data_IF_873448482865
#
_entry.id   IF_873448482865
#
_cell.length_a   1.000
_cell.length_b   1.000
_cell.length_c   1.000
_cell.angle_alpha   90.00
_cell.angle_beta   90.00
_cell.angle_gamma   90.00
#
_symmetry.space_group_name_H-M   'P 1'
#
loop_
_entity.id
_entity.type
_entity.pdbx_description
1 polymer ?
#
# COMPACT_ATOMS: atom_id res chain seq x y z
N UNK A 1 -27.86 -31.42 16.14
CA UNK A 1 -26.13 -31.74 15.53
C UNK A 1 -26.34 -30.31 14.49
N UNK A 2 -25.64 -29.21 14.59
CA UNK A 2 -24.99 -28.14 13.95
C UNK A 2 -23.64 -28.63 13.54
N UNK A 3 -23.23 -28.93 12.38
CA UNK A 3 -21.83 -28.69 12.10
C UNK A 3 -21.68 -27.19 12.76
N UNK A 4 -20.64 -27.24 12.99
CA UNK A 4 -19.95 -25.75 13.29
C UNK A 4 -19.10 -25.84 12.22
N UNK A 5 -19.09 -25.24 11.37
CA UNK A 5 -18.34 -25.22 10.00
C UNK A 5 -16.76 -24.70 10.41
N UNK A 6 -15.64 -24.99 9.83
CA UNK A 6 -14.65 -24.61 10.31
C UNK A 6 -14.72 -23.40 9.93
N UNK A 7 -14.33 -22.26 10.70
CA UNK A 7 -13.77 -21.26 10.55
C UNK A 7 -12.95 -21.07 10.01
N UNK A 8 -12.82 -20.35 8.46
CA UNK A 8 -11.72 -20.00 7.82
C UNK A 8 -11.23 -19.05 8.76
N UNK A 9 -9.47 -19.62 9.10
CA UNK A 9 -8.93 -18.25 9.77
C UNK A 9 -7.65 -17.84 8.89
N UNK A 10 -7.36 -16.59 8.63
CA UNK A 10 -6.61 -15.71 8.30
C UNK A 10 -5.73 -14.95 9.57
N UNK A 11 -4.20 -14.69 9.10
CA UNK A 11 -3.25 -13.88 9.79
C UNK A 11 -2.59 -13.37 9.19
N UNK A 12 -2.48 -11.72 9.42
CA UNK A 12 -2.66 -10.59 8.84
C UNK A 12 -1.45 -9.85 9.74
N UNK A 13 -0.27 -10.19 9.30
CA UNK A 13 0.96 -9.43 9.66
C UNK A 13 0.77 -7.63 9.50
N UNK A 14 1.10 -6.89 10.47
CA UNK A 14 1.54 -5.55 10.22
C UNK A 14 3.32 -5.36 10.69
N UNK A 15 3.77 -4.71 9.72
CA UNK A 15 4.71 -4.43 9.95
C UNK A 15 5.36 -3.27 11.16
N UNK A 16 6.36 -4.13 11.93
CA UNK A 16 6.21 -3.45 13.62
C UNK A 16 7.95 -3.12 13.52
N UNK A 17 8.68 -2.80 12.48
CA UNK A 17 10.19 -1.89 12.17
C UNK A 17 10.07 -0.97 12.41
N UNK A 18 9.20 0.28 12.30
CA UNK A 18 9.20 1.06 12.26
C UNK A 18 7.69 2.10 12.42
N UNK A 19 6.82 2.92 12.99
CA UNK A 19 5.76 3.71 12.37
C UNK A 19 4.65 2.95 13.28
N UNK A 20 3.04 3.75 12.63
CA UNK A 20 2.01 3.48 13.41
C UNK A 20 1.16 1.55 13.61
N UNK A 21 2.08 1.11 14.14
CA UNK A 21 1.92 -0.43 13.69
C UNK A 21 0.43 -0.66 14.49
N UNK A 22 0.58 -0.11 16.03
CA UNK A 22 -0.34 -0.15 16.51
C UNK A 22 -1.65 0.34 16.83
N UNK A 23 -1.90 1.39 15.73
CA UNK A 23 -2.89 2.29 15.64
C UNK A 23 -3.52 1.23 14.36
N UNK A 24 -2.77 0.75 13.10
CA UNK A 24 -3.50 -0.15 12.33
C UNK A 24 -3.56 -1.79 12.67
N UNK A 25 -3.62 -1.85 13.97
CA UNK A 25 -3.95 -2.99 14.98
C UNK A 25 -5.14 -2.86 15.05
N UNK A 26 -4.83 -1.77 15.81
CA UNK A 26 -6.80 -1.86 16.66
C UNK A 26 -7.71 -1.64 15.53
N UNK A 27 -7.35 -0.50 14.45
CA UNK A 27 -8.47 -0.75 13.35
C UNK A 27 -8.87 -1.64 12.62
N UNK A 28 -7.84 -2.47 12.27
CA UNK A 28 -7.91 -3.88 11.65
C UNK A 28 -8.98 -4.89 12.92
N UNK A 29 -8.59 -4.58 14.38
CA UNK A 29 -9.40 -5.67 15.06
C UNK A 29 -10.94 -4.92 14.82
N UNK A 30 -10.83 -4.15 14.67
CA UNK A 30 -12.53 -3.34 14.41
C UNK A 30 -13.04 -3.40 13.06
N UNK A 31 -12.00 -3.78 12.17
CA UNK A 31 -12.68 -3.96 10.75
C UNK A 31 -13.08 -5.26 10.70
N UNK A 32 -12.68 -5.90 11.29
CA UNK A 32 -12.43 -7.69 11.70
C UNK A 32 -14.11 -8.08 11.85
N UNK A 33 -14.92 -7.48 12.86
CA UNK A 33 -16.10 -7.83 12.83
C UNK A 33 -17.35 -7.19 11.97
N UNK A 34 -16.80 -6.99 10.52
CA UNK A 34 -17.63 -6.74 9.32
C UNK A 34 -17.76 -8.06 8.49
N UNK A 35 -16.48 -8.79 8.92
CA UNK A 35 -16.68 -10.30 8.39
C UNK A 35 -16.79 -11.47 9.22
N UNK A 36 -18.21 -11.45 9.61
CA UNK A 36 -18.02 -12.39 11.08
C UNK A 36 -18.00 -13.81 10.77
N UNK A 37 -17.88 -14.16 9.30
CA UNK A 37 -17.73 -15.40 9.10
C UNK A 37 -16.43 -15.98 8.62
N UNK A 38 -15.60 -15.10 9.25
CA UNK A 38 -14.03 -15.29 8.59
C UNK A 38 -13.27 -14.66 10.07
N UNK A 39 -12.20 -15.71 10.80
CA UNK A 39 -11.63 -15.91 11.47
C UNK A 39 -10.00 -15.00 11.66
N UNK A 40 -10.53 -13.91 11.98
CA UNK A 40 -8.91 -12.54 11.51
C UNK A 40 -7.80 -12.73 12.88
N UNK A 41 -6.46 -13.58 12.75
CA UNK A 41 -5.42 -13.39 13.96
C UNK A 41 -4.96 -11.96 13.38
N UNK A 42 -3.76 -11.58 14.24
CA UNK A 42 -3.16 -10.45 13.76
C UNK A 42 -2.04 -10.23 14.96
N UNK A 43 -0.89 -10.08 13.65
CA UNK A 43 0.46 -10.34 14.17
C UNK A 43 1.35 -9.10 14.01
N UNK A 44 2.22 -8.42 14.21
CA UNK A 44 3.31 -7.76 14.47
C UNK A 44 4.57 -8.50 13.67
N UNK A 45 5.14 -7.60 12.69
CA UNK A 45 5.71 -8.42 12.24
C UNK A 45 7.05 -7.78 12.22
N UNK A 46 7.95 -8.28 12.91
CA UNK A 46 9.57 -8.10 13.01
C UNK A 46 10.57 -8.75 12.26
N UNK A 47 10.24 -9.98 12.30
CA UNK A 47 11.10 -11.47 11.59
C UNK A 47 10.32 -11.96 10.59
N UNK A 48 11.18 -12.44 10.30
CA UNK A 48 11.22 -13.16 8.62
C UNK A 48 9.98 -14.45 8.81
N UNK A 49 10.00 -15.26 10.06
CA UNK A 49 9.19 -16.08 10.94
C UNK A 49 8.48 -15.78 10.91
N UNK A 50 7.73 -14.52 11.29
CA UNK A 50 6.48 -13.84 11.60
C UNK A 50 5.84 -13.70 10.22
N UNK A 51 6.71 -13.01 9.06
CA UNK A 51 5.86 -12.38 7.91
C UNK A 51 5.70 -14.12 7.42
N UNK A 52 6.37 -14.76 7.19
CA UNK A 52 5.83 -16.60 6.65
C UNK A 52 4.81 -16.81 7.12
N UNK A 53 4.44 -16.56 7.98
CA UNK A 53 3.12 -17.22 8.79
C UNK A 53 1.68 -16.40 8.68
N UNK A 54 2.39 -15.37 7.76
CA UNK A 54 0.93 -14.36 7.44
C UNK A 54 0.51 -14.58 5.70
N UNK A 55 -0.82 -14.35 6.27
CA UNK A 55 -1.63 -14.66 4.59
C UNK A 55 -1.51 -13.19 3.47
N UNK A 56 -1.57 -12.05 4.91
CA UNK A 56 -1.35 -10.78 4.28
C UNK A 56 -0.70 -9.79 5.14
N UNK A 57 -0.36 -8.57 4.55
CA UNK A 57 0.56 -8.05 4.95
C UNK A 57 0.52 -6.08 5.12
N UNK A 58 0.00 -5.36 6.20
CA UNK A 58 0.05 -3.80 6.18
C UNK A 58 1.38 -3.69 6.46
N UNK A 59 2.01 -2.56 5.63
CA UNK A 59 3.06 -1.85 5.86
C UNK A 59 2.73 -0.85 6.27
N UNK A 60 2.96 -0.15 7.56
CA UNK A 60 2.13 1.28 8.27
C UNK A 60 3.23 2.41 7.21
N UNK A 61 2.83 3.53 7.92
CA UNK A 61 3.15 4.61 7.64
C UNK A 61 4.34 4.94 8.46
N UNK A 62 5.33 6.18 8.33
CA UNK A 62 6.17 6.23 9.31
C UNK A 62 7.54 7.10 8.65
N UNK A 63 9.36 6.71 8.75
CA UNK A 63 9.81 6.92 7.97
C UNK A 63 10.47 5.78 7.17
N UNK A 64 10.05 6.32 5.63
CA UNK A 64 10.36 5.28 3.96
C UNK A 64 11.91 4.61 4.72
N UNK A 65 12.71 5.38 5.12
CA UNK A 65 14.10 5.16 4.97
C UNK A 65 14.61 4.74 6.32
N UNK A 66 14.22 4.82 7.46
CA UNK A 66 14.49 3.97 8.55
C UNK A 66 13.79 2.72 8.99
N UNK A 67 12.33 2.54 8.00
CA UNK A 67 12.05 1.34 7.99
C UNK A 67 12.95 0.43 6.72
N UNK A 68 13.37 0.87 5.61
CA UNK A 68 14.07 0.01 5.24
C UNK A 68 15.57 -0.48 5.62
N UNK A 69 16.24 0.73 6.09
CA UNK A 69 17.34 0.31 6.80
C UNK A 69 17.06 -0.62 7.76
N UNK A 70 15.95 -0.46 9.28
CA UNK A 70 15.76 -1.99 9.55
C UNK A 70 15.70 -2.97 9.13
N UNK A 71 14.54 -2.73 8.06
CA UNK A 71 14.63 -4.23 7.47
C UNK A 71 15.58 -4.47 6.62
N UNK A 72 17.06 -4.08 6.74
CA UNK A 72 17.65 -4.33 6.08
C UNK A 72 18.65 -5.23 7.23
N UNK A 73 18.66 -4.21 8.27
CA UNK A 73 19.62 -4.88 8.98
C UNK A 73 19.43 -5.91 9.83
N UNK A 74 17.56 -6.41 9.68
CA UNK A 74 17.04 -7.47 10.19
C UNK A 74 17.24 -8.39 9.18
N UNK A 75 17.82 -8.63 7.96
CA UNK A 75 17.55 -9.82 6.58
C UNK A 75 15.93 -9.42 6.19
N UNK A 76 15.22 -8.75 6.28
CA UNK A 76 13.88 -8.92 6.15
C UNK A 76 12.92 -7.83 4.91
N UNK A 77 14.29 -7.50 4.06
CA UNK A 77 13.95 -6.95 2.78
C UNK A 77 13.46 -7.73 1.96
N UNK A 78 14.52 -8.59 1.56
CA UNK A 78 14.12 -10.08 0.57
C UNK A 78 12.87 -11.19 1.31
N UNK A 79 12.81 -11.31 2.22
CA UNK A 79 11.49 -11.91 2.34
C UNK A 79 10.12 -10.98 2.21
N UNK A 80 10.39 -10.03 2.62
CA UNK A 80 9.46 -8.97 1.86
C UNK A 80 9.07 -9.15 0.51
N UNK A 81 9.96 -8.74 -0.06
CA UNK A 81 10.09 -8.82 -1.96
C UNK A 81 9.79 -10.38 -2.49
N UNK A 82 9.93 -11.00 -1.72
CA UNK A 82 9.35 -12.66 -1.65
C UNK A 82 7.53 -12.68 -1.62
N UNK A 83 7.59 -12.08 -0.41
CA UNK A 83 6.28 -11.91 -0.20
C UNK A 83 5.19 -11.17 -1.06
N UNK A 84 5.81 -9.90 -1.65
CA UNK A 84 4.77 -8.97 -2.61
C UNK A 84 4.85 -9.30 -3.82
N UNK A 85 6.03 -10.06 -4.07
CA UNK A 85 6.25 -9.77 -5.48
C UNK A 85 6.24 -11.21 -6.20
N UNK A 86 6.99 -11.86 -5.60
CA UNK A 86 6.89 -13.61 -5.61
C UNK A 86 5.40 -14.39 -5.42
N UNK A 87 5.41 -14.14 -3.91
CA UNK A 87 4.04 -15.08 -3.26
C UNK A 87 3.05 -14.37 -3.84
N UNK A 88 3.03 -13.20 -4.58
CA UNK A 88 2.11 -12.01 -4.84
C UNK A 88 0.99 -11.73 -3.53
N UNK A 89 1.42 -11.92 -2.38
CA UNK A 89 0.23 -12.33 -0.99
C UNK A 89 -0.67 -10.61 -0.95
N UNK A 90 -1.68 -10.68 -0.34
CA UNK A 90 -2.27 -9.56 -0.29
C UNK A 90 -1.67 -8.20 0.63
N UNK A 91 -0.76 -7.28 0.23
CA UNK A 91 0.08 -6.29 0.72
C UNK A 91 -0.89 -4.95 0.86
N UNK A 92 -0.97 -4.39 1.89
CA UNK A 92 -1.27 -2.82 1.63
C UNK A 92 -0.11 -2.32 2.15
N UNK A 93 0.33 -0.41 2.10
CA UNK A 93 1.05 0.05 1.90
C UNK A 93 0.17 1.60 2.12
N UNK A 94 0.75 1.82 3.62
CA UNK A 94 -0.03 3.33 4.17
C UNK A 94 1.01 4.71 4.23
N UNK A 95 1.30 5.50 3.41
CA UNK A 95 2.05 6.80 3.45
C UNK A 95 3.51 5.98 2.99
N UNK A 96 4.48 5.66 4.10
CA UNK A 96 5.92 5.28 4.16
C UNK A 96 5.65 3.77 3.24
N UNK A 97 4.86 2.95 3.76
CA UNK A 97 4.05 2.15 2.90
C UNK A 97 4.12 1.68 1.26
N UNK A 98 3.34 2.68 1.41
CA UNK A 98 2.98 3.20 -0.60
C UNK A 98 4.46 3.81 -1.42
N UNK A 99 5.36 4.22 0.27
CA UNK A 99 6.44 4.68 -1.18
C UNK A 99 7.91 2.95 -0.95
N UNK A 100 7.64 2.44 -0.59
CA UNK A 100 8.39 0.95 -0.25
C UNK A 100 7.91 0.02 -1.11
N UNK A 101 6.24 0.17 -1.48
CA UNK A 101 5.79 -0.92 -2.65
C UNK A 101 5.78 -0.30 -4.00
N UNK A 102 6.39 1.02 -4.01
CA UNK A 102 6.42 1.66 -5.54
C UNK A 102 7.71 0.55 -6.52
N UNK A 103 7.25 0.92 -7.64
CA UNK A 103 8.86 0.32 -8.64
C UNK A 103 9.71 1.18 -8.63
N UNK A 104 9.52 2.61 -8.11
CA UNK A 104 10.11 4.01 -8.05
C UNK A 104 9.91 4.76 -7.08
N UNK A 105 10.66 5.83 -6.69
CA UNK A 105 10.50 6.47 -5.84
C UNK A 105 11.89 7.44 -6.09
N UNK A 106 11.28 8.50 -5.62
CA UNK A 106 12.65 10.25 -6.33
C UNK A 106 13.14 10.41 -4.73
N UNK A 107 13.95 11.31 -4.95
CA UNK A 107 13.83 12.31 -3.60
C UNK A 107 14.82 11.50 -2.56
N UNK A 108 15.54 10.55 -3.47
CA UNK A 108 16.16 9.75 -1.92
C UNK A 108 18.12 10.18 -1.80
N UNK A 109 18.13 10.32 -0.73
CA UNK A 109 19.90 10.27 -0.46
C UNK A 109 20.47 9.34 -0.73
N UNK A 110 21.16 9.44 -1.80
CA UNK A 110 22.36 7.84 -2.45
C UNK A 110 22.34 7.63 -1.27
N UNK A 111 22.25 5.98 -1.59
CA UNK A 111 22.58 4.60 -1.16
C UNK A 111 21.55 4.40 0.37
N UNK A 112 20.83 5.06 0.83
CA UNK A 112 20.00 5.29 2.06
C UNK A 112 18.94 4.62 2.02
N UNK A 113 18.15 4.06 1.41
CA UNK A 113 16.76 3.17 0.83
C UNK A 113 16.03 1.92 0.26
N UNK A 114 16.42 1.33 -0.01
CA UNK A 114 15.63 0.15 -0.77
C UNK A 114 14.24 0.22 -0.92
N UNK A 115 13.77 -0.06 -2.47
CA UNK A 115 12.73 -0.29 -2.17
C UNK A 115 11.83 -2.06 -2.33
N UNK A 116 10.70 -2.53 -1.78
CA UNK A 116 10.11 -3.79 -2.23
C UNK A 116 9.55 -3.62 -3.48
N UNK A 117 8.67 -2.96 -4.00
CA UNK A 117 8.32 -3.05 -5.12
C UNK A 117 6.84 -3.99 -5.22
N UNK A 118 6.27 -3.93 -6.16
CA UNK A 118 4.75 -4.74 -6.04
C UNK A 118 3.65 -4.25 -6.98
N UNK A 119 4.04 -2.36 -7.11
CA UNK A 119 3.05 -1.45 -7.80
C UNK A 119 4.15 -0.82 -8.27
N UNK A 120 3.69 -0.97 -9.98
CA UNK A 120 3.89 -0.32 -10.94
C UNK A 120 3.75 1.38 -10.85
N UNK A 121 4.49 1.92 -10.15
CA UNK A 121 4.34 3.42 -9.67
C UNK A 121 5.63 4.26 -9.98
N UNK A 122 5.56 5.36 -9.72
CA UNK A 122 6.45 6.02 -9.60
C UNK A 122 5.98 7.29 -8.22
N UNK A 123 6.57 7.31 -6.84
CA UNK A 123 6.24 8.02 -6.01
C UNK A 123 7.07 8.73 -6.25
N UNK A 124 6.54 10.36 -5.79
CA UNK A 124 7.34 11.80 -5.11
C UNK A 124 7.16 11.44 -3.71
N UNK A 125 8.23 10.90 -2.67
CA UNK A 125 8.44 11.57 -1.79
C UNK A 125 8.41 12.97 -1.21
N UNK A 126 7.75 13.47 0.12
CA UNK A 126 7.13 14.38 0.25
C UNK A 126 6.69 15.62 -0.55
N UNK A 127 5.67 15.26 -1.44
CA UNK A 127 5.21 16.30 -2.76
C UNK A 127 4.70 17.67 -2.11
N UNK A 128 3.92 17.09 -0.58
CA UNK A 128 3.17 18.70 -0.39
C UNK A 128 4.49 19.64 0.61
N UNK A 129 6.14 18.89 0.42
CA UNK A 129 6.77 20.27 0.60
C UNK A 129 7.16 20.10 2.22
N UNK A 130 8.69 21.18 2.65
CA UNK A 130 8.96 20.91 3.76
C UNK A 130 8.39 21.47 4.75
N UNK A 131 7.59 22.72 4.84
CA UNK A 131 7.17 23.77 6.03
C UNK A 131 5.55 23.91 5.78
N UNK A 132 4.92 22.84 5.08
CA UNK A 132 3.05 22.97 5.44
C UNK A 132 2.43 22.25 5.25
N UNK A 133 2.02 21.91 6.98
CA UNK A 133 1.30 21.48 7.09
C UNK A 133 0.28 20.12 7.36
N UNK A 134 -0.06 18.95 7.78
CA UNK A 134 -0.81 18.14 7.71
C UNK A 134 -1.85 18.31 7.48
N UNK A 135 -2.95 17.67 6.61
CA UNK A 135 -3.98 18.56 5.90
C UNK A 135 -4.76 17.43 6.65
N UNK A 136 -5.91 17.63 6.45
CA UNK A 136 -7.48 16.89 6.22
C UNK A 136 -8.10 16.74 4.72
N UNK A 137 -8.52 15.92 3.66
CA UNK A 137 -9.65 15.76 2.67
C UNK A 137 -10.28 14.45 3.09
N UNK A 138 -11.72 14.98 2.76
CA UNK A 138 -13.01 14.36 2.17
C UNK A 138 -12.73 13.50 1.45
N UNK A 139 -12.21 12.16 0.94
CA UNK A 139 -12.25 11.62 -0.65
C UNK A 139 -13.65 10.67 -0.82
N UNK A 140 -13.57 11.01 -2.03
CA UNK A 140 -14.71 9.70 -2.73
C UNK A 140 -14.04 8.72 -3.16
N UNK A 141 -13.82 8.16 -2.11
CA UNK A 141 -13.40 6.72 -2.26
C UNK A 141 -14.43 5.53 -2.60
N UNK A 142 -15.06 5.24 -4.12
CA UNK A 142 -16.29 4.62 -4.67
C UNK A 142 -15.94 3.00 -4.29
N UNK A 143 -15.27 2.64 -3.59
CA UNK A 143 -14.81 1.11 -3.71
C UNK A 143 -15.18 0.92 -2.11
N UNK A 144 -15.45 1.60 -1.57
CA UNK A 144 -15.80 1.67 0.12
C UNK A 144 -17.50 1.65 -0.23
N UNK A 145 -17.90 1.70 -1.21
CA UNK A 145 -20.17 1.92 -1.58
C UNK A 145 -20.44 0.52 -1.39
N UNK A 146 -21.43 0.38 -0.42
CA UNK A 146 -22.24 -0.88 -0.44
C UNK A 146 -22.52 -0.90 -1.65
N UNK A 147 -23.48 -1.83 -1.90
CA UNK A 147 -23.84 -2.34 -3.38
C UNK A 147 -25.07 -1.54 -4.07
N UNK A 148 -24.88 -0.76 -4.67
CA UNK A 148 -25.66 -0.17 -5.67
C UNK A 148 -25.57 1.42 -4.82
N UNK A 149 -24.73 1.94 -4.07
CA UNK A 149 -24.80 2.87 -3.67
C UNK A 149 -23.72 3.89 -3.41
N UNK A 150 -23.87 5.47 -3.01
CA UNK A 150 -22.70 5.79 -2.87
C UNK A 150 -22.06 6.41 -1.47
N UNK A 151 -20.64 5.86 -1.35
CA UNK A 151 -20.26 5.80 0.24
C UNK A 151 -20.25 6.95 0.37
N UNK A 152 -20.24 7.12 2.31
CA UNK A 152 -19.91 8.52 2.02
C UNK A 152 -18.65 9.15 2.27
N UNK A 153 -18.05 10.30 2.40
CA UNK A 153 -16.85 10.33 2.17
C UNK A 153 -16.06 9.90 3.31
N UNK A 154 -14.55 9.46 2.67
CA UNK A 154 -13.69 9.02 3.86
C UNK A 154 -12.94 9.98 4.29
N UNK A 155 -12.91 10.29 5.61
CA UNK A 155 -11.93 11.82 5.90
C UNK A 155 -10.32 11.25 5.97
N UNK A 156 -9.86 11.26 4.78
CA UNK A 156 -8.61 10.82 4.97
C UNK A 156 -7.02 12.34 5.60
N UNK A 157 -6.35 11.74 6.15
CA UNK A 157 -5.51 12.14 7.46
C UNK A 157 -3.88 12.54 6.51
N UNK A 158 -3.30 13.68 6.16
CA UNK A 158 -2.17 13.48 5.53
C UNK A 158 -1.13 13.97 5.87
N UNK A 159 0.02 13.38 5.99
CA UNK A 159 1.25 13.81 7.43
C UNK A 159 1.95 13.89 6.57
N UNK A 160 2.94 14.47 5.95
CA UNK A 160 4.29 14.96 5.02
C UNK A 160 3.57 13.59 4.04
N UNK A 161 2.90 13.42 3.14
CA UNK A 161 1.98 12.67 2.44
C UNK A 161 3.46 12.56 1.21
N UNK A 162 3.30 11.31 0.64
CA UNK A 162 3.92 11.09 -0.74
C UNK A 162 2.46 11.31 -1.73
N UNK A 163 2.91 11.31 -2.97
CA UNK A 163 2.25 11.24 -4.15
C UNK A 163 2.44 9.92 -4.90
N UNK A 164 1.57 9.30 -5.62
CA UNK A 164 1.96 8.83 -7.33
C UNK A 164 2.08 9.82 -8.33
N UNK A 165 3.12 9.99 -8.73
CA UNK A 165 3.29 10.80 -9.52
C UNK A 165 3.47 10.42 -10.97
N UNK A 166 3.08 9.35 -11.38
CA UNK A 166 3.45 8.43 -12.67
C UNK A 166 2.78 6.69 -12.73
N UNK A 167 2.14 6.63 -13.42
CA UNK A 167 1.97 5.13 -13.63
C UNK A 167 2.74 4.42 -14.38
N UNK A 168 4.08 3.57 -13.99
CA UNK A 168 4.38 2.98 -14.97
C UNK A 168 4.31 1.71 -16.07
N UNK A 169 4.95 1.45 -17.14
CA UNK A 169 4.24 0.27 -17.51
C UNK A 169 4.88 -0.56 -17.19
N UNK A 170 3.80 -1.80 -16.71
CA UNK A 170 4.19 -3.32 -16.62
C UNK A 170 5.17 -3.56 -17.40
N UNK A 171 6.37 -4.14 -16.69
CA UNK A 171 7.60 -4.92 -17.55
C UNK A 171 8.20 -5.94 -16.70
N UNK A 172 8.64 -6.89 -17.42
CA UNK A 172 9.40 -8.50 -16.84
C UNK A 172 10.10 -7.96 -15.90
N UNK A 173 11.43 -6.92 -16.27
CA UNK A 173 12.57 -6.83 -15.65
C UNK A 173 12.23 -5.46 -14.73
N UNK A 174 13.70 -4.97 -13.97
CA UNK A 174 13.43 -3.64 -13.10
C UNK A 174 13.03 -2.93 -14.05
N UNK A 175 12.35 -1.58 -13.54
CA UNK A 175 12.30 -0.14 -14.08
C UNK A 175 13.53 0.58 -14.26
N UNK A 176 14.34 -0.02 -15.28
CA UNK A 176 15.83 0.35 -15.67
C UNK A 176 15.76 2.01 -16.42
N UNK A 177 14.52 1.97 -17.07
CA UNK A 177 14.45 3.48 -17.51
C UNK A 177 14.28 4.49 -16.50
N UNK A 178 13.97 4.39 -15.14
CA UNK A 178 13.50 4.88 -13.98
C UNK A 178 14.46 5.46 -13.37
N UNK A 179 15.93 4.32 -13.02
CA UNK A 179 17.27 4.37 -12.88
C UNK A 179 18.07 5.28 -12.87
N UNK A 180 17.96 6.07 -14.67
CA UNK A 180 18.83 6.84 -15.69
C UNK A 180 17.82 8.10 -14.77
N UNK A 181 17.03 8.89 -14.17
CA UNK A 181 16.53 9.48 -13.92
C UNK A 181 17.27 10.28 -12.38
N UNK A 182 17.23 11.69 -12.10
CA UNK A 182 18.50 11.80 -11.08
C UNK A 182 17.34 11.41 -9.66
N UNK A 183 18.12 11.32 -9.21
CA UNK A 183 17.46 11.02 -7.54
C UNK A 183 16.38 10.14 -7.24
N UNK A 184 16.67 9.37 -8.29
CA UNK A 184 15.59 7.80 -8.35
C UNK A 184 16.23 6.51 -8.08
N UNK A 185 14.98 5.92 -7.16
CA UNK A 185 15.64 4.77 -6.87
C UNK A 185 14.70 3.56 -7.26
N UNK A 186 14.87 2.41 -7.93
CA UNK A 186 13.91 1.57 -8.10
C UNK A 186 13.76 0.35 -7.54
N UNK A 187 12.74 -0.56 -7.70
CA UNK A 187 12.91 -2.02 -6.75
C UNK A 187 13.25 -2.93 -7.59
N UNK A 188 14.26 -4.04 -7.45
CA UNK A 188 14.77 -5.16 -8.15
C UNK A 188 13.60 -6.05 -8.74
N UNK A 189 14.07 -6.20 -9.49
CA UNK A 189 13.08 -7.14 -10.47
C UNK A 189 12.82 -8.80 -9.62
N UNK A 190 11.22 -9.18 -9.75
CA UNK A 190 11.36 -10.78 -9.07
C UNK A 190 10.19 -11.46 -10.24
N UNK A 191 10.37 -12.36 -10.28
CA UNK A 191 9.66 -13.63 -10.63
C UNK A 191 8.38 -13.51 -10.13
N UNK A 192 6.98 -14.36 -10.65
CA UNK A 192 6.38 -14.96 -9.87
C UNK A 192 6.05 -16.30 -9.14
N UNK A 193 6.47 -16.85 -7.98
CA UNK A 193 5.85 -17.99 -8.16
C UNK A 193 5.29 -19.25 -8.59
N UNK A 194 5.96 -20.38 -8.86
CA UNK A 194 4.96 -21.63 -9.67
C UNK A 194 3.63 -21.60 -9.12
N UNK A 195 3.22 -21.74 -9.88
CA UNK A 195 1.37 -22.09 -9.71
C UNK A 195 0.96 -20.05 -9.43
N UNK A 196 1.42 -19.39 -9.52
CA UNK A 196 0.91 -18.23 -9.26
C UNK A 196 0.49 -17.85 -11.08
N UNK A 197 -0.70 -17.13 -11.63
CA UNK A 197 -0.72 -16.55 -12.82
C UNK A 197 0.42 -15.41 -13.42
N UNK A 198 1.03 -15.39 -14.10
CA UNK A 198 2.38 -14.86 -14.16
C UNK A 198 1.15 -13.38 -14.59
N UNK A 199 0.36 -13.64 -15.59
CA UNK A 199 -0.44 -12.22 -16.13
C UNK A 199 -0.84 -11.12 -15.21
N UNK A 200 -0.37 -11.49 -13.57
CA UNK A 200 -0.68 -10.90 -12.46
C UNK A 200 0.32 -9.33 -12.34
N UNK A 201 1.63 -10.15 -13.09
CA UNK A 201 2.58 -8.75 -12.97
C UNK A 201 1.96 -7.75 -14.30
N UNK A 202 0.99 -7.95 -15.15
CA UNK A 202 0.64 -7.11 -16.28
C UNK A 202 -0.48 -6.47 -16.27
N UNK A 203 -1.04 -6.89 -14.95
CA UNK A 203 -2.00 -6.24 -13.95
C UNK A 203 -2.24 -4.70 -14.17
N UNK A 204 -3.38 -3.59 -15.09
CA UNK A 204 -2.76 -2.54 -15.23
C UNK A 204 -2.90 -1.70 -13.48
N UNK A 205 -2.60 -0.72 -12.96
CA UNK A 205 -2.04 -0.24 -11.78
C UNK A 205 -3.85 0.86 -12.11
N UNK A 206 -4.98 0.53 -10.96
CA UNK A 206 -6.00 0.95 -10.91
C UNK A 206 -5.75 2.26 -9.72
N UNK A 207 -6.62 3.81 -10.35
CA UNK A 207 -6.58 4.93 -9.25
C UNK A 207 -7.54 4.67 -8.80
N UNK A 208 -8.04 4.59 -7.32
CA UNK A 208 -9.26 4.51 -6.30
C UNK A 208 -9.27 5.96 -5.71
N UNK A 209 -8.65 6.53 -5.94
CA UNK A 209 -8.75 7.84 -4.84
C UNK A 209 -7.72 9.51 -5.86
N UNK A 210 -8.32 10.09 -5.47
CA UNK A 210 -7.57 11.38 -6.43
C UNK A 210 -8.04 12.47 -5.33
N UNK A 211 -7.14 13.40 -4.90
CA UNK A 211 -7.57 14.44 -3.95
C UNK A 211 -7.21 15.54 -4.58
N UNK A 212 -8.38 16.56 -4.82
CA UNK A 212 -8.76 17.51 -5.83
C UNK A 212 -7.44 18.88 -5.53
N UNK A 213 -6.32 18.62 -6.52
CA UNK A 213 -5.10 19.27 -6.42
C UNK A 213 -5.12 20.91 -5.67
N UNK A 214 -3.89 20.99 -4.34
CA UNK A 214 -3.84 22.66 -4.19
C UNK A 214 -3.84 23.17 -5.15
N UNK A 215 -3.48 22.97 -6.14
CA UNK A 215 -3.35 24.15 -7.28
C UNK A 215 -4.39 24.59 -7.86
N UNK A 216 -5.47 23.98 -7.73
CA UNK A 216 -6.64 25.26 -7.45
C UNK A 216 -7.03 26.30 -6.45
N UNK A 217 -5.68 26.19 -5.66
CA UNK A 217 -5.85 27.24 -4.66
C UNK A 217 -4.84 28.47 -3.99
N UNK A 218 -3.63 27.93 -5.51
CA UNK A 218 -2.31 29.09 -5.05
C UNK A 218 -2.29 28.71 -6.68
N UNK A 219 -2.38 30.03 -7.13
CA UNK A 219 -1.74 30.43 -8.18
C UNK A 219 0.21 30.73 -8.00
N UNK A 220 0.58 29.72 -8.63
CA UNK A 220 2.64 29.53 -8.66
C UNK A 220 2.52 30.22 -9.79
N UNK A 221 3.52 31.31 -10.33
CA UNK A 221 3.95 32.31 -11.52
C UNK A 221 4.87 31.33 -11.86
N UNK A 222 4.79 30.78 -12.46
CA UNK A 222 5.84 29.43 -13.72
C UNK A 222 5.12 28.82 -14.22
N UNK A 223 5.12 28.95 -15.48
CA UNK A 223 3.90 28.53 -16.91
C UNK A 223 4.31 27.17 -17.39
N UNK A 224 4.44 26.29 -16.70
CA UNK A 224 4.00 24.92 -16.88
C UNK A 224 2.57 24.25 -16.64
N UNK A 225 1.90 24.20 -17.46
CA UNK A 225 0.59 23.97 -17.29
C UNK A 225 0.67 22.30 -17.20
N UNK A 226 -0.14 21.75 -16.59
CA UNK A 226 -0.60 20.52 -16.76
C UNK A 226 -0.57 19.67 -15.51
N UNK A 227 -1.75 20.29 -14.77
CA UNK A 227 -2.41 19.40 -13.89
C UNK A 227 -4.03 20.36 -13.03
N UNK A 228 -5.01 19.83 -14.40
CA UNK A 228 -6.49 19.96 -13.90
C UNK A 228 -6.77 18.82 -13.31
N UNK A 229 -6.15 17.43 -13.27
CA UNK A 229 -5.96 16.39 -12.32
C UNK A 229 -5.32 16.58 -11.37
N UNK A 230 -6.37 16.45 -9.69
CA UNK A 230 -5.88 16.34 -8.85
C UNK A 230 -4.48 15.12 -8.34
N UNK A 231 -3.94 15.26 -7.43
CA UNK A 231 -2.86 14.74 -6.77
C UNK A 231 -3.49 12.42 -6.75
N UNK A 232 -3.02 11.82 -6.92
CA UNK A 232 -2.82 10.42 -6.87
C UNK A 232 -2.69 10.34 -5.56
N UNK A 233 -3.52 9.36 -4.75
CA UNK A 233 -3.30 9.43 -3.43
C UNK A 233 -4.24 8.02 -2.65
N UNK A 234 -4.71 6.89 -3.83
CA UNK A 234 -4.69 5.33 -3.68
C UNK A 234 -4.67 4.85 -4.66
N UNK A 235 -4.30 4.03 -5.29
CA UNK A 235 -4.02 3.04 -6.28
C UNK A 235 -3.82 1.07 -5.45
N UNK A 236 -3.86 0.81 -6.55
CA UNK A 236 -4.58 -1.00 -6.42
C UNK A 236 -3.86 -1.80 -7.91
N UNK A 237 -3.14 -2.60 -7.36
CA UNK A 237 -2.65 -3.63 -8.59
C UNK A 237 -2.81 -4.81 -8.41
N UNK A 238 -3.59 -5.54 -8.82
CA UNK A 238 -4.44 -7.05 -8.51
C UNK A 238 -4.24 -6.82 -6.89
N UNK A 239 -3.95 -7.14 -6.10
CA UNK A 239 -3.85 -7.28 -4.84
C UNK A 239 -2.88 -6.80 -3.68
N UNK A 240 -2.42 -5.91 -4.41
CA UNK A 240 -1.37 -4.79 -3.82
C UNK A 240 -2.05 -3.42 -4.00
N UNK A 241 -2.21 -3.28 -2.86
CA UNK A 241 -2.95 -1.88 -2.53
C UNK A 241 -2.09 -0.44 -1.78
N UNK A 242 -2.39 0.48 -2.37
CA UNK A 242 -0.79 1.49 -1.90
C UNK A 242 -2.55 2.75 -1.28
N UNK A 243 -1.27 3.19 -0.12
CA UNK A 243 -2.51 4.64 0.04
C UNK A 243 -1.66 6.18 0.78
N UNK A 244 -1.64 6.88 -0.08
CA UNK A 244 -0.52 7.72 1.05
C UNK A 244 -0.91 8.42 1.74
N UNK A 245 -2.46 8.11 2.47
CA UNK A 245 -3.01 9.13 3.54
C UNK A 245 -2.69 7.94 4.65
N UNK A 246 -2.95 8.59 6.16
CA UNK A 246 -3.02 7.80 7.29
C UNK A 246 -4.31 7.24 7.59
N UNK A 247 -5.23 6.16 6.82
CA UNK A 247 -6.35 6.11 7.41
C UNK A 247 -6.39 5.45 9.00
N UNK A 248 -5.16 4.97 9.39
CA UNK A 248 -4.95 4.44 10.86
C UNK A 248 -5.33 5.69 12.23
N UNK A 249 -5.06 7.10 11.38
CA UNK A 249 -5.79 8.15 12.23
C UNK A 249 -7.12 8.99 12.18
N UNK A 250 -7.95 7.77 11.84
CA UNK A 250 -9.00 8.35 11.59
C UNK A 250 -10.16 7.73 12.63
N UNK A 251 -9.81 6.56 12.99
CA UNK A 251 -11.00 5.66 14.04
C UNK A 251 -12.12 5.10 13.06
N UNK A 252 -11.71 5.79 11.69
CA UNK A 252 -13.29 4.82 10.50
C UNK A 252 -12.74 3.42 10.09
N UNK A 253 -13.19 2.56 9.91
CA UNK A 253 -12.20 0.96 10.44
C UNK A 253 -12.59 0.97 8.98
N UNK A 254 -13.43 1.23 7.79
CA UNK A 254 -14.34 0.65 6.50
C UNK A 254 -13.80 0.31 5.24
N UNK A 255 -11.93 1.07 5.32
CA UNK A 255 -11.14 0.80 4.68
C UNK A 255 -10.18 -0.77 4.96
N UNK A 256 -9.87 -0.38 6.22
CA UNK A 256 -9.44 -1.81 6.81
C UNK A 256 -10.43 -3.18 6.74
N UNK A 257 -11.74 -3.11 6.35
CA UNK A 257 -13.05 -3.42 6.84
C UNK A 257 -13.13 -4.30 5.09
N UNK A 258 -12.87 -3.17 4.56
CA UNK A 258 -12.99 -3.77 2.63
C UNK A 258 -11.73 -4.09 2.25
N UNK A 259 -10.35 -3.99 2.82
CA UNK A 259 -9.25 -4.61 2.40
C UNK A 259 -9.06 -5.84 3.17
N UNK A 260 -9.32 -6.24 4.11
CA UNK A 260 -9.91 -7.66 4.84
C UNK A 260 -10.89 -8.56 3.70
N UNK A 261 -11.72 -7.62 3.14
CA UNK A 261 -12.25 -8.81 2.36
C UNK A 261 -12.06 -9.01 1.39
N UNK A 262 -11.34 -8.20 0.55
CA UNK A 262 -10.21 -8.44 -0.74
C UNK A 262 -9.19 -9.48 -0.39
N UNK A 263 -8.59 -9.44 0.98
CA UNK A 263 -7.58 -10.37 1.57
C UNK A 263 -8.46 -12.00 1.50
N UNK A 264 -9.75 -12.29 2.37
CA UNK A 264 -10.54 -12.93 2.30
C UNK A 264 -10.09 -13.71 0.27
N UNK A 265 -11.21 -12.49 -0.45
CA UNK A 265 -11.43 -12.97 -1.71
C UNK A 265 -10.02 -13.39 -2.42
N UNK A 266 -8.98 -13.36 -2.00
CA UNK A 266 -7.63 -13.17 -2.73
C UNK A 266 -7.11 -14.82 -2.36
N UNK A 267 -7.46 -14.92 -1.13
CA UNK A 267 -7.30 -16.15 0.08
C UNK A 267 -7.84 -17.37 -0.44
N UNK A 268 -8.95 -17.34 -0.57
CA UNK A 268 -9.92 -18.20 -0.94
C UNK A 268 -9.68 -18.88 -2.49
N UNK A 269 -9.70 -17.91 -3.32
CA UNK A 269 -9.38 -17.91 -4.72
C UNK A 269 -8.35 -18.66 -5.16
N UNK A 270 -7.27 -18.50 -3.95
CA UNK A 270 -6.12 -19.18 -4.08
C UNK A 270 -6.22 -20.63 -3.99
N UNK A 271 -7.25 -21.17 -2.54
CA UNK A 271 -7.22 -22.48 -2.44
C UNK A 271 -8.53 -23.41 -2.91
N UNK A 272 -8.74 -22.72 -4.16
CA UNK A 272 -10.00 -23.25 -4.99
C UNK A 272 -9.08 -23.37 -6.70
N UNK A 273 -8.03 -22.97 -6.65
CA UNK A 273 -7.46 -22.88 -7.73
C UNK A 273 -5.90 -24.16 -7.76
#
# INVERSE_FOLDING_TARGET
>A
MGSLGVSTTFTVGVLALQGAFNEHTQLLRSAAKFHPATQFTFVEVRTAAQLAACDALVIPGGESTAISLVAERCNLLEPLREFVKVQRKPTWGTCAGLILLAESANRTKAGGQELIGGLDVRVNRNHFGRQTESFQADLDLGFLAAEGGKADPFRAIFIRAPIVETLLKASDGAQEGEAQKPETVIAPAKDVADGIDPSIKHQPVEILGIVPGRAAAVKRQDGTADNEAGDIVAVRQGNVFGTSFHPELTGDARIHAWWLGEVVKTMEGRKSS
#
